data_IF_143196712568
#
_entry.id   IF_143196712568
#
_cell.length_a   1.000
_cell.length_b   1.000
_cell.length_c   1.000
_cell.angle_alpha   90.00
_cell.angle_beta   90.00
_cell.angle_gamma   90.00
#
_symmetry.space_group_name_H-M   'P 1'
#
loop_
_entity.id
_entity.type
_entity.pdbx_description
1 polymer ?
#
# COMPACT_ATOMS: atom_id res chain seq x y z
N UNK A 1 -15.33 -6.18 -16.79
CA UNK A 1 -13.85 -5.70 -16.78
C UNK A 1 -12.83 -6.94 -16.74
N UNK A 2 -12.44 -7.58 -17.56
CA UNK A 2 -11.35 -8.24 -18.06
C UNK A 2 -10.46 -8.59 -16.62
N UNK A 3 -10.12 -9.48 -15.86
CA UNK A 3 -9.90 -9.39 -14.75
C UNK A 3 -8.49 -9.52 -15.31
N UNK A 4 -7.38 -8.63 -15.67
CA UNK A 4 -6.22 -8.53 -15.97
C UNK A 4 -5.27 -9.54 -14.93
N UNK A 5 -4.92 -10.75 -15.39
CA UNK A 5 -4.20 -11.68 -14.39
C UNK A 5 -2.89 -10.69 -14.08
N UNK A 6 -2.53 -10.47 -12.97
CA UNK A 6 -1.14 -9.80 -12.83
C UNK A 6 0.04 -10.99 -13.04
N UNK A 7 0.69 -10.77 -13.91
CA UNK A 7 1.98 -11.99 -14.34
C UNK A 7 3.10 -11.44 -13.23
N UNK A 8 3.02 -12.15 -12.33
CA UNK A 8 4.44 -12.42 -11.11
C UNK A 8 5.10 -13.30 -11.58
N UNK A 9 6.63 -12.59 -11.98
CA UNK A 9 8.01 -13.08 -12.62
C UNK A 9 8.08 -14.14 -11.48
N UNK A 10 8.25 -15.43 -11.44
CA UNK A 10 9.50 -16.47 -10.86
C UNK A 10 10.81 -16.07 -11.19
N UNK A 11 11.82 -16.03 -10.24
CA UNK A 11 13.05 -15.37 -10.37
C UNK A 11 13.73 -16.36 -9.79
N UNK A 12 14.89 -16.70 -9.78
CA UNK A 12 15.88 -17.45 -9.33
C UNK A 12 16.67 -17.01 -8.13
N UNK A 13 16.59 -15.59 -8.26
CA UNK A 13 16.48 -14.44 -6.92
C UNK A 13 16.09 -13.45 -7.13
N UNK A 14 15.41 -12.80 -5.93
CA UNK A 14 15.23 -11.59 -6.21
C UNK A 14 16.24 -10.55 -5.39
N UNK A 15 15.48 -9.14 -6.30
CA UNK A 15 16.35 -7.99 -5.48
C UNK A 15 15.42 -7.00 -5.17
N UNK A 16 15.81 -6.38 -4.07
CA UNK A 16 14.91 -5.35 -3.43
C UNK A 16 13.56 -4.67 -4.40
N UNK A 17 14.58 -4.67 -5.88
CA UNK A 17 13.33 -3.60 -6.50
C UNK A 17 12.91 -4.34 -7.53
N UNK A 18 12.61 -5.89 -7.63
CA UNK A 18 12.20 -6.74 -7.86
C UNK A 18 10.68 -6.88 -7.30
N UNK A 19 10.75 -6.81 -5.85
CA UNK A 19 9.73 -6.95 -4.82
C UNK A 19 8.87 -5.77 -4.71
N UNK A 20 9.12 -4.61 -5.44
CA UNK A 20 8.66 -3.73 -4.83
C UNK A 20 8.13 -3.02 -6.61
N UNK A 21 8.95 -4.08 -7.56
CA UNK A 21 8.19 -3.73 -8.88
C UNK A 21 7.24 -5.26 -8.85
N UNK A 22 6.80 -5.93 -8.53
CA UNK A 22 6.14 -6.80 -8.05
C UNK A 22 5.03 -6.52 -7.40
N UNK A 23 5.00 -5.77 -6.03
CA UNK A 23 4.15 -4.79 -5.34
C UNK A 23 3.41 -3.60 -6.15
N UNK A 24 4.14 -3.04 -6.88
CA UNK A 24 3.15 -2.10 -7.63
C UNK A 24 2.64 -2.70 -8.73
N UNK A 25 2.47 -4.33 -9.70
CA UNK A 25 1.80 -4.51 -10.20
C UNK A 25 0.46 -4.96 -8.89
N UNK A 26 0.79 -5.74 -8.26
CA UNK A 26 -0.36 -6.05 -7.09
C UNK A 26 -1.21 -5.04 -6.70
N UNK A 27 -0.80 -3.95 -6.57
CA UNK A 27 -1.50 -2.42 -6.06
C UNK A 27 -1.75 -2.52 -4.45
N UNK A 28 -1.40 -3.47 -3.52
CA UNK A 28 -1.08 -3.45 -2.35
C UNK A 28 -1.95 -2.34 -1.49
N UNK A 29 -2.58 -3.05 -0.53
CA UNK A 29 -3.17 -2.23 0.50
C UNK A 29 -2.44 -1.84 1.74
N UNK A 30 -2.30 -1.52 2.31
CA UNK A 30 -1.59 -1.05 3.89
C UNK A 30 -1.12 -2.62 4.77
N UNK A 31 -2.25 -3.61 4.63
CA UNK A 31 -2.47 -4.83 5.39
C UNK A 31 -1.27 -5.62 4.53
N UNK A 32 -1.70 -5.38 3.65
CA UNK A 32 -0.55 -5.89 2.17
C UNK A 32 0.82 -6.46 2.50
N UNK A 33 0.85 -4.22 2.15
CA UNK A 33 2.73 -4.18 2.40
C UNK A 33 2.99 -4.46 3.76
N UNK A 34 1.77 -4.18 4.91
CA UNK A 34 2.42 -4.65 5.89
C UNK A 34 3.05 -6.15 6.49
N UNK A 35 2.27 -7.27 6.08
CA UNK A 35 2.51 -8.20 5.67
C UNK A 35 4.08 -8.94 5.17
N UNK A 36 4.17 -7.95 3.89
CA UNK A 36 5.27 -7.88 3.28
C UNK A 36 6.26 -7.05 4.25
N UNK A 37 6.10 -6.36 4.63
CA UNK A 37 7.54 -5.53 5.56
C UNK A 37 7.88 -6.45 6.68
N UNK A 38 6.74 -7.10 7.52
CA UNK A 38 6.85 -8.20 8.72
C UNK A 38 7.72 -9.23 8.19
N UNK A 39 7.05 -9.77 7.42
CA UNK A 39 7.58 -11.31 6.45
C UNK A 39 9.01 -11.29 6.02
N UNK A 40 9.49 -10.56 5.26
CA UNK A 40 10.17 -10.24 4.07
C UNK A 40 11.22 -9.07 4.29
N UNK A 41 10.59 -7.61 4.53
CA UNK A 41 11.58 -6.82 4.94
C UNK A 41 12.81 -6.90 5.92
N UNK A 42 11.50 -7.47 6.98
CA UNK A 42 12.02 -6.74 8.36
C UNK A 42 13.29 -8.01 8.56
N UNK A 43 13.02 -9.17 7.92
CA UNK A 43 13.88 -10.43 8.26
C UNK A 43 15.70 -9.38 7.09
N UNK A 44 15.38 -8.69 5.89
CA UNK A 44 16.59 -8.50 5.12
C UNK A 44 17.24 -7.16 6.12
N UNK A 45 16.02 -6.76 6.72
CA UNK A 45 16.98 -5.79 7.25
C UNK A 45 17.68 -5.66 8.61
N UNK A 46 17.04 -7.22 9.58
CA UNK A 46 17.74 -7.33 10.69
C UNK A 46 19.16 -8.29 9.97
N UNK A 47 19.14 -9.02 9.20
CA UNK A 47 20.17 -9.33 8.46
C UNK A 47 21.24 -8.27 8.67
N UNK A 48 20.71 -7.46 7.40
CA UNK A 48 22.35 -6.65 7.04
C UNK A 48 22.41 -5.74 8.23
N UNK A 49 21.35 -5.05 9.32
CA UNK A 49 21.68 -4.40 10.42
C UNK A 49 23.04 -5.08 11.38
N UNK A 50 22.69 -6.96 11.61
CA UNK A 50 23.93 -7.39 12.31
C UNK A 50 24.95 -7.74 11.26
N UNK A 51 25.15 -7.48 10.10
CA UNK A 51 26.66 -7.89 9.60
C UNK A 51 26.96 -6.81 9.29
N UNK A 52 26.31 -5.82 8.35
CA UNK A 52 27.09 -4.40 8.32
C UNK A 52 27.02 -3.17 9.03
N UNK A 53 25.72 -3.42 10.06
CA UNK A 53 25.63 -2.62 11.27
C UNK A 53 24.47 -1.50 10.51
N UNK A 54 24.09 -0.16 11.82
CA UNK A 54 22.88 0.60 11.25
C UNK A 54 23.20 1.84 10.19
N UNK A 55 24.25 1.70 10.65
CA UNK A 55 25.27 3.39 9.42
C UNK A 55 25.65 2.72 7.97
N UNK A 56 25.58 1.59 7.83
CA UNK A 56 25.65 0.90 6.39
C UNK A 56 23.92 1.50 5.59
N UNK A 57 24.56 1.98 4.84
CA UNK A 57 23.98 3.06 3.00
C UNK A 57 22.27 1.43 3.64
N UNK A 58 22.51 0.28 3.08
CA UNK A 58 21.85 -0.24 2.46
C UNK A 58 20.81 -0.73 3.94
N UNK A 59 21.43 -1.12 5.21
CA UNK A 59 20.84 -1.10 6.17
C UNK A 59 19.69 0.23 6.52
N UNK A 60 20.05 1.42 6.27
CA UNK A 60 19.31 2.89 6.72
C UNK A 60 18.16 2.65 5.14
N UNK A 61 18.65 2.58 4.69
CA UNK A 61 17.03 2.17 2.91
C UNK A 61 16.09 1.31 3.44
N UNK A 62 16.95 0.12 3.85
CA UNK A 62 15.99 -0.89 4.60
C UNK A 62 14.76 -0.61 5.74
N UNK A 63 15.38 -0.11 6.20
CA UNK A 63 14.62 0.50 7.60
C UNK A 63 14.08 1.75 6.90
N UNK A 64 14.10 2.65 6.05
CA UNK A 64 12.91 3.56 5.38
C UNK A 64 12.19 2.77 4.65
N UNK A 65 12.67 1.93 4.19
CA UNK A 65 11.26 0.75 3.16
C UNK A 65 10.57 -0.11 4.16
N UNK A 66 11.10 -0.52 5.56
CA UNK A 66 10.14 -1.20 6.65
C UNK A 66 9.17 0.21 7.43
N UNK A 67 9.47 0.79 7.88
CA UNK A 67 9.33 2.40 8.14
C UNK A 67 7.97 2.07 7.41
N UNK A 68 8.27 2.83 5.71
CA UNK A 68 6.90 3.19 4.82
C UNK A 68 5.76 1.67 4.57
N UNK A 69 6.13 0.58 4.92
CA UNK A 69 5.51 -0.74 4.66
C UNK A 69 4.85 -0.40 5.53
N UNK A 70 5.08 -0.49 6.87
CA UNK A 70 4.28 -0.97 8.04
C UNK A 70 3.51 0.06 8.74
N UNK A 71 3.72 1.55 8.58
CA UNK A 71 3.44 2.50 9.36
C UNK A 71 3.01 3.84 8.07
N UNK A 72 4.11 4.55 7.48
CA UNK A 72 3.58 5.38 6.74
C UNK A 72 2.46 5.57 5.66
N UNK A 73 2.52 4.25 4.93
CA UNK A 73 2.06 4.14 4.26
C UNK A 73 -0.15 4.14 4.42
N UNK A 74 -0.25 3.71 5.52
CA UNK A 74 -1.37 3.51 6.01
C UNK A 74 -1.76 4.74 7.04
N UNK A 75 -0.74 5.19 7.52
CA UNK A 75 -0.84 6.87 8.03
C UNK A 75 -1.34 7.92 6.84
N UNK A 76 -0.43 8.05 5.55
CA UNK A 76 -0.25 8.72 4.73
C UNK A 76 -2.08 8.43 4.31
N UNK A 77 -2.33 7.25 3.73
CA UNK A 77 -3.89 6.98 3.42
C UNK A 77 -5.07 7.50 4.33
N UNK A 78 -4.76 7.29 5.77
CA UNK A 78 -5.92 7.66 6.72
C UNK A 78 -5.64 8.82 6.65
N UNK A 79 -5.08 9.79 6.93
CA UNK A 79 -4.66 11.45 6.97
C UNK A 79 -4.84 12.18 5.63
N UNK A 80 -5.31 11.46 5.14
CA UNK A 80 -5.99 11.72 3.36
C UNK A 80 -4.62 12.76 2.31
N UNK A 81 -3.25 12.02 2.65
CA UNK A 81 -2.36 12.51 1.96
C UNK A 81 -2.38 11.67 0.36
N UNK A 82 -3.16 10.46 0.73
CA UNK A 82 -2.96 9.76 -0.43
C UNK A 82 -4.15 10.45 -1.07
N UNK A 83 -4.66 11.28 -1.65
CA UNK A 83 -6.00 11.68 -2.38
C UNK A 83 -6.36 12.31 -3.63
N UNK A 84 -4.89 12.43 -4.62
CA UNK A 84 -5.30 12.74 -5.51
C UNK A 84 -5.74 11.79 -6.28
N UNK A 85 -6.40 11.93 -7.77
CA UNK A 85 -6.18 10.53 -8.73
C UNK A 85 -4.94 9.72 -9.16
N UNK A 86 -3.93 10.60 -8.93
CA UNK A 86 -2.64 10.18 -8.94
C UNK A 86 -1.98 9.37 -7.93
N UNK A 87 -2.53 9.29 -6.63
CA UNK A 87 -1.94 9.11 -5.25
C UNK A 87 -2.84 7.83 -5.27
N UNK A 88 -1.79 6.36 -6.37
CA UNK A 88 -1.99 5.29 -6.07
C UNK A 88 -1.12 4.52 -5.67
N UNK A 89 -1.39 3.23 -5.02
CA UNK A 89 -0.54 2.47 -4.39
C UNK A 89 0.70 2.27 -5.17
N UNK A 90 1.06 2.12 -6.91
CA UNK A 90 1.92 2.43 -7.30
C UNK A 90 2.93 3.49 -7.23
N UNK A 91 2.03 4.69 -7.36
CA UNK A 91 2.80 5.68 -7.36
C UNK A 91 3.41 5.95 -5.93
N UNK A 92 2.46 5.55 -4.99
CA UNK A 92 3.33 6.21 -3.15
C UNK A 92 4.56 5.04 -3.38
N UNK A 93 4.71 3.27 -4.05
CA UNK A 93 5.72 2.61 -3.74
C UNK A 93 6.70 3.57 -5.17
N UNK A 94 6.56 4.33 -5.89
CA UNK A 94 7.38 4.56 -6.75
C UNK A 94 8.46 6.48 -5.85
N UNK A 95 7.68 6.14 -5.22
CA UNK A 95 8.20 7.64 -4.34
C UNK A 95 9.21 6.87 -3.86
N UNK A 96 8.98 6.07 -2.42
CA UNK A 96 9.75 5.40 -1.73
C UNK A 96 11.27 4.90 -2.68
N UNK A 97 11.16 3.95 -3.75
CA UNK A 97 12.02 3.66 -4.70
C UNK A 97 12.53 4.61 -5.08
N UNK A 98 12.27 6.16 -5.30
CA UNK A 98 13.34 6.89 -5.76
C UNK A 98 14.08 7.52 -5.31
N UNK A 99 14.25 7.51 -3.92
CA UNK A 99 14.70 7.73 -2.19
C UNK A 99 15.82 6.40 -2.31
N UNK A 100 15.63 5.82 -2.96
CA UNK A 100 17.18 4.36 -2.57
C UNK A 100 18.03 4.72 -3.59
N UNK A 101 19.35 3.91 -2.97
CA UNK A 101 20.58 3.71 -3.49
C UNK A 101 20.86 2.75 -4.74
N UNK A 102 21.26 3.58 -5.73
CA UNK A 102 20.92 2.37 -6.87
C UNK A 102 21.92 1.10 -6.31
N UNK A 103 22.68 0.14 -5.52
CA UNK A 103 22.84 -0.18 -4.87
C UNK A 103 22.12 -1.02 -3.61
N UNK A 104 21.23 -0.55 -2.91
CA UNK A 104 19.97 -0.93 -2.19
C UNK A 104 19.03 -1.79 -3.17
N UNK A 105 18.82 -1.14 -4.67
CA UNK A 105 18.01 -1.64 -5.29
C UNK A 105 18.65 -2.92 -6.06
N UNK A 106 19.79 -2.95 -6.14
CA UNK A 106 20.45 -4.17 -6.97
C UNK A 106 20.67 -5.06 -5.63
N UNK A 107 20.35 -4.71 -4.05
CA UNK A 107 20.75 -5.90 -3.29
C UNK A 107 19.98 -7.26 -3.18
N UNK A 108 20.54 -8.38 -3.27
CA UNK A 108 19.99 -9.54 -3.26
C UNK A 108 19.21 -9.83 -2.04
N UNK A 109 18.31 -10.28 -1.96
CA UNK A 109 17.34 -10.69 -0.88
C UNK A 109 17.98 -12.45 -0.39
N UNK A 110 18.15 -12.67 1.05
CA UNK A 110 18.41 -13.74 1.67
C UNK A 110 17.59 -14.72 1.26
N UNK A 111 16.60 -14.76 1.93
CA UNK A 111 15.48 -15.11 1.50
C UNK A 111 15.02 -16.32 0.03
N UNK A 112 14.76 -17.56 0.28
CA UNK A 112 14.69 -18.23 -0.63
C UNK A 112 13.71 -17.95 -1.73
N UNK A 113 13.79 -18.11 -3.21
CA UNK A 113 12.86 -17.25 -4.12
C UNK A 113 11.71 -17.76 -4.47
N UNK A 114 11.57 -19.22 -3.96
CA UNK A 114 10.18 -20.00 -3.57
C UNK A 114 9.21 -18.96 -3.01
N UNK A 115 9.70 -19.06 -1.65
CA UNK A 115 9.37 -18.54 -0.09
C UNK A 115 8.81 -16.65 -0.88
N UNK A 116 9.48 -16.02 -1.16
CA UNK A 116 9.38 -14.81 -1.98
C UNK A 116 8.19 -14.66 -3.10
N UNK A 117 8.49 -15.20 -3.88
CA UNK A 117 7.02 -15.75 -4.51
C UNK A 117 6.13 -16.14 -4.37
N UNK A 118 5.67 -17.23 -3.50
CA UNK A 118 4.78 -17.82 -2.55
C UNK A 118 3.77 -16.57 -1.78
N UNK A 119 4.91 -15.46 -1.27
CA UNK A 119 4.74 -14.37 -0.43
C UNK A 119 3.63 -13.37 -1.26
N UNK A 120 4.50 -12.96 -2.41
CA UNK A 120 4.07 -11.97 -3.22
C UNK A 120 2.33 -12.53 -4.06
N UNK A 121 2.43 -13.80 -4.78
CA UNK A 121 1.57 -14.65 -4.77
C UNK A 121 0.15 -14.38 -3.93
N UNK A 122 0.27 -14.74 -2.13
CA UNK A 122 -0.37 -14.93 -1.55
C UNK A 122 -1.17 -13.42 -1.35
N UNK A 123 -0.22 -12.15 -1.59
CA UNK A 123 -0.55 -11.08 -1.51
C UNK A 123 -1.42 -10.35 -2.70
N UNK A 124 -1.00 -11.03 -3.95
CA UNK A 124 -2.02 -11.30 -4.84
C UNK A 124 -3.55 -11.60 -4.92
N UNK A 125 -3.49 -12.89 -4.37
CA UNK A 125 -5.10 -13.48 -3.87
C UNK A 125 -5.43 -12.88 -3.03
N UNK A 126 -5.08 -12.12 -1.79
CA UNK A 126 -5.43 -11.30 -0.55
C UNK A 126 -6.35 -10.62 -1.28
N UNK A 127 -4.87 -9.49 -1.91
CA UNK A 127 -5.79 -8.23 -3.11
C UNK A 127 -6.73 -8.17 -3.73
N UNK A 128 -6.74 -9.66 -4.55
CA UNK A 128 -8.05 -9.42 -5.35
C UNK A 128 -9.33 -10.41 -4.63
N UNK A 129 -9.10 -10.78 -3.61
CA UNK A 129 -10.27 -10.94 -2.63
C UNK A 129 -10.44 -9.39 -2.08
N UNK A 130 -9.69 -8.63 -1.43
CA UNK A 130 -10.05 -7.41 -0.65
C UNK A 130 -10.95 -6.61 -2.11
N UNK A 131 -11.00 -6.98 -3.10
CA UNK A 131 -11.12 -5.96 -4.23
C UNK A 131 -13.10 -6.12 -4.27
N UNK A 132 -13.21 -7.72 -4.54
CA UNK A 132 -14.61 -8.08 -4.08
C UNK A 132 -15.58 -7.75 -3.01
N UNK A 133 -14.59 -7.80 -1.65
CA UNK A 133 -15.05 -7.75 -0.47
C UNK A 133 -15.55 -6.03 0.00
N UNK A 134 -14.26 -5.03 -0.44
CA UNK A 134 -14.72 -3.82 -0.68
C UNK A 134 -15.51 -3.49 -1.42
N UNK A 135 -16.05 -3.95 -2.66
CA UNK A 135 -17.14 -3.34 -3.52
C UNK A 135 -18.83 -3.57 -3.23
N UNK A 136 -18.52 -4.37 -2.56
CA UNK A 136 -20.33 -4.59 -1.12
C UNK A 136 -20.12 -3.84 -0.16
N UNK A 137 -18.83 -3.09 0.46
CA UNK A 137 -18.82 -2.14 1.14
C UNK A 137 -19.30 -0.49 1.03
N UNK A 138 -18.39 -0.24 -0.57
CA UNK A 138 -18.85 0.61 -1.22
C UNK A 138 -20.00 1.12 -1.31
N UNK A 139 -20.99 0.10 -1.97
CA UNK A 139 -21.93 0.29 -2.41
C UNK A 139 -23.01 0.75 -1.04
N UNK A 140 -22.97 0.43 0.28
CA UNK A 140 -23.36 0.40 1.75
C UNK A 140 -22.81 1.65 1.85
N UNK A 141 -21.76 2.52 1.91
CA UNK A 141 -21.08 3.98 2.27
C UNK A 141 -21.58 4.82 0.70
N UNK A 142 -22.01 4.53 -0.22
CA UNK A 142 -22.60 5.13 -1.30
C UNK A 142 -23.79 5.53 -0.52
N UNK A 143 -24.42 4.49 -0.24
CA UNK A 143 -26.21 4.77 0.29
C UNK A 143 -25.98 5.60 1.37
N UNK A 144 -25.45 5.38 2.12
CA UNK A 144 -24.85 6.87 3.88
C UNK A 144 -24.90 7.47 3.26
N UNK A 145 -23.65 7.67 2.11
CA UNK A 145 -23.49 9.19 1.71
C UNK A 145 -24.35 10.08 0.84
N UNK A 146 -25.46 8.91 0.96
CA UNK A 146 -27.29 10.20 0.17
C UNK A 146 -28.05 10.07 1.31
N UNK A 147 -28.10 9.07 2.26
CA UNK A 147 -28.90 9.33 3.31
C UNK A 147 -28.41 10.71 4.30
N UNK A 148 -27.05 11.15 4.30
CA UNK A 148 -26.60 11.96 5.07
C UNK A 148 -25.31 12.65 4.45
N UNK A 149 -25.74 13.55 3.57
CA UNK A 149 -25.19 14.08 2.47
C UNK A 149 -24.20 14.83 2.86
N UNK A 150 -24.36 15.75 4.34
CA UNK A 150 -23.55 16.74 5.05
C UNK A 150 -22.71 15.99 6.14
N UNK A 151 -22.59 14.82 6.17
CA UNK A 151 -21.70 14.34 7.33
C UNK A 151 -20.29 13.62 6.49
N UNK A 152 -18.97 14.58 6.68
CA UNK A 152 -17.97 14.90 6.09
C UNK A 152 -17.62 13.32 6.46
N UNK A 153 -17.47 12.51 7.08
CA UNK A 153 -17.04 11.11 7.96
C UNK A 153 -17.75 10.08 7.06
N UNK A 154 -18.97 10.20 6.34
CA UNK A 154 -19.30 8.95 5.49
C UNK A 154 -18.59 9.18 4.54
N UNK A 155 -18.71 10.92 3.58
CA UNK A 155 -17.86 10.86 2.64
C UNK A 155 -16.28 10.46 2.26
N UNK A 156 -15.41 10.55 3.73
CA UNK A 156 -14.37 10.06 3.81
C UNK A 156 -14.12 8.83 3.96
N UNK A 157 -15.79 7.49 4.21
CA UNK A 157 -15.20 6.36 4.38
C UNK A 157 -15.60 5.92 2.88
N UNK A 158 -16.30 6.65 2.04
CA UNK A 158 -16.64 5.94 0.69
C UNK A 158 -15.46 6.47 -0.12
N UNK A 159 -14.66 7.80 -0.15
CA UNK A 159 -13.21 7.76 -0.60
C UNK A 159 -12.40 6.46 -0.49
N UNK A 160 -12.14 6.00 1.16
CA UNK A 160 -11.06 5.33 1.30
C UNK A 160 -11.79 3.57 0.87
N UNK A 161 -13.12 3.40 0.58
CA UNK A 161 -13.77 2.09 -0.07
C UNK A 161 -13.34 1.89 -1.58
N UNK A 162 -13.54 3.56 -2.15
CA UNK A 162 -13.30 4.01 -3.30
C UNK A 162 -11.72 3.86 -3.97
N UNK A 163 -11.05 4.12 -3.25
CA UNK A 163 -9.68 4.10 -3.13
C UNK A 163 -8.83 2.56 -3.38
N UNK A 164 -9.20 1.92 -1.92
CA UNK A 164 -9.14 0.37 -2.32
C UNK A 164 -9.62 -0.31 -3.21
N UNK A 165 -10.82 -0.43 -3.86
CA UNK A 165 -11.30 -0.83 -5.03
C UNK A 165 -10.75 -0.54 -6.28
N UNK A 166 -9.45 0.59 -6.24
CA UNK A 166 -8.75 1.23 -7.34
C UNK A 166 -9.72 2.25 -8.07
N UNK A 167 -10.79 3.26 -7.91
CA UNK A 167 -11.55 4.23 -8.79
C UNK A 167 -11.16 5.39 -7.71
N UNK A 168 -9.71 5.24 -8.30
CA UNK A 168 -8.82 6.78 -7.71
C UNK A 168 -10.00 8.30 -7.69
N UNK A 169 -10.36 8.14 -9.28
CA UNK A 169 -10.85 9.69 -9.84
C UNK A 169 -11.81 10.06 -8.63
N UNK A 170 -13.05 8.99 -8.29
CA UNK A 170 -14.53 8.90 -7.35
C UNK A 170 -13.62 8.89 -6.21
N UNK A 171 -12.90 8.41 -5.66
CA UNK A 171 -12.14 8.74 -4.37
C UNK A 171 -11.79 9.89 -4.05
N UNK A 172 -11.25 10.49 -5.34
CA UNK A 172 -10.53 12.04 -4.76
C UNK A 172 -11.59 13.01 -5.00
N UNK A 173 -12.87 12.36 -5.41
CA UNK A 173 -14.19 13.35 -5.77
C UNK A 173 -14.41 13.49 -3.98
N UNK A 174 -14.98 11.86 -3.88
CA UNK A 174 -15.42 11.95 -2.28
C UNK A 174 -14.25 12.64 -1.81
N UNK A 175 -13.46 12.64 -1.35
CA UNK A 175 -12.64 13.85 -0.17
C UNK A 175 -12.53 14.67 -0.82
N UNK A 176 -13.04 15.26 -1.89
CA UNK A 176 -12.78 16.85 -1.94
C UNK A 176 -14.31 17.29 -1.27
N UNK A 177 -15.44 16.41 -1.54
CA UNK A 177 -16.59 16.49 -0.52
C UNK A 177 -16.22 16.53 0.91
N UNK A 178 -15.95 15.88 0.95
CA UNK A 178 -15.90 15.62 2.41
C UNK A 178 -14.76 16.41 2.91
N UNK A 179 -13.79 16.93 2.40
CA UNK A 179 -12.91 18.62 2.75
C UNK A 179 -13.77 20.09 3.08
N UNK A 180 -14.87 19.80 1.80
CA UNK A 180 -15.74 21.17 1.73
C UNK A 180 -16.75 20.94 3.28
N UNK A 181 -17.04 19.75 3.45
CA UNK A 181 -18.02 19.78 4.33
C UNK A 181 -17.29 19.64 5.78
N UNK A 182 -15.94 20.06 6.50
CA UNK A 182 -15.14 20.29 7.11
C UNK A 182 -14.09 18.67 7.91
N UNK A 183 -14.23 17.71 7.28
CA UNK A 183 -13.19 16.66 7.40
C UNK A 183 -11.92 16.78 7.70
N UNK A 184 -11.58 16.24 9.28
CA UNK A 184 -10.32 16.66 9.53
C UNK A 184 -9.94 15.38 10.27
N UNK A 185 -8.62 14.89 9.88
CA UNK A 185 -8.23 13.75 10.28
C UNK A 185 -7.74 13.55 11.68
N UNK A 186 -7.45 14.92 12.62
CA UNK A 186 -7.56 14.88 14.06
C UNK A 186 -8.79 14.52 14.78
N UNK A 187 -10.01 14.77 14.32
CA UNK A 187 -11.17 14.81 14.92
C UNK A 187 -12.12 13.45 14.21
N UNK A 188 -12.14 13.32 12.78
CA UNK A 188 -12.65 12.20 12.28
C UNK A 188 -11.97 10.51 13.37
N UNK A 189 -13.88 9.65 13.57
CA UNK A 189 -13.03 8.68 13.98
C UNK A 189 -12.18 7.94 13.24
N UNK A 190 -11.44 6.81 13.66
CA UNK A 190 -10.35 6.12 13.40
C UNK A 190 -11.10 5.06 12.61
N UNK A 191 -11.04 5.33 11.00
CA UNK A 191 -11.69 3.93 10.29
C UNK A 191 -10.30 3.58 10.29
N UNK A 192 -9.97 1.77 10.90
CA UNK A 192 -9.90 0.67 10.93
C UNK A 192 -9.62 -0.14 8.96
N UNK A 193 -8.81 -0.07 8.84
CA UNK A 193 -8.43 -0.67 7.51
C UNK A 193 -8.32 -2.16 7.05
#
# INVERSE_FOLDING_TARGET
MAELEVELSERTKYRIKDVIGDLKKIGPTPSITYKIGSQLIYYEYNLCHQNRGPDDSITSCLEKLLNFLQHDYERQLVQGELCKTADTPKAALHRVQKEMTPETLKHLIDRPSDYIYELLESAYETRRKEIKRFQVFEKAARLEAEENPEDPNVWNKLRLLLWIIGQYKEASQAFQKAKRLGWDPATSPIVGL
#
